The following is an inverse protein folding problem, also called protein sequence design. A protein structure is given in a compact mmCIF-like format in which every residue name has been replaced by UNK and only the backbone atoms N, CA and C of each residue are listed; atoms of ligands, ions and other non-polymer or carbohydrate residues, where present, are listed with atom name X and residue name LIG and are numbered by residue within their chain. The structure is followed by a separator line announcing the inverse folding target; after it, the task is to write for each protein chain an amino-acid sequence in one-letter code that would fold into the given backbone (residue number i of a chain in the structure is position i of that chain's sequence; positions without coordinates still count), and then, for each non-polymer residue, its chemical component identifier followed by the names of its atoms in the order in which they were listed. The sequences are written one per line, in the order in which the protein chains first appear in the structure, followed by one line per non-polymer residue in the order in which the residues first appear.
data_IF_285679224100
#
_entry.id   IF_285679224100
#
_cell.length_a   1.000
_cell.length_b   1.000
_cell.length_c   1.000
_cell.angle_alpha   90.00
_cell.angle_beta   90.00
_cell.angle_gamma   90.00
#
_symmetry.space_group_name_H-M   'P 1'
#
loop_
_entity.id
_entity.type
_entity.pdbx_description
1 polymer ?
#
# COMPACT_ATOMS: atom_id res chain seq x y z
N UNK A 1 24.66 13.74 -36.41
CA UNK A 1 24.03 13.01 -35.23
C UNK A 1 24.46 13.75 -33.70
N UNK A 2 25.78 13.64 -33.54
CA UNK A 2 26.12 14.36 -32.39
C UNK A 2 26.15 15.70 -31.94
N UNK A 3 25.74 16.45 -32.49
CA UNK A 3 26.21 17.83 -32.31
C UNK A 3 24.88 18.63 -32.14
N UNK A 4 23.57 17.84 -32.66
CA UNK A 4 21.98 18.27 -32.53
C UNK A 4 21.61 17.65 -30.98
N UNK A 5 21.98 16.51 -30.30
CA UNK A 5 22.19 16.16 -29.35
C UNK A 5 22.58 16.64 -27.99
N UNK A 6 24.09 17.43 -28.40
CA UNK A 6 24.62 18.56 -27.37
C UNK A 6 24.08 19.39 -27.48
N UNK A 7 23.53 20.56 -28.19
CA UNK A 7 22.74 21.46 -28.68
C UNK A 7 21.55 21.49 -28.04
N UNK A 8 20.71 20.04 -27.63
CA UNK A 8 19.31 19.98 -26.74
C UNK A 8 19.73 19.75 -25.81
N UNK A 9 20.95 19.18 -24.92
CA UNK A 9 21.27 18.54 -23.85
C UNK A 9 21.85 20.30 -23.04
N UNK A 10 22.35 21.25 -23.78
CA UNK A 10 22.64 22.22 -23.41
C UNK A 10 21.77 23.54 -23.16
N UNK A 11 20.51 23.32 -23.90
CA UNK A 11 19.07 24.27 -24.05
C UNK A 11 18.83 23.48 -22.92
N UNK A 12 18.55 22.67 -22.35
CA UNK A 12 17.71 21.64 -21.22
C UNK A 12 18.69 21.75 -20.40
N UNK A 13 19.62 22.24 -20.05
CA UNK A 13 20.61 22.26 -19.05
C UNK A 13 20.16 24.14 -18.68
N UNK A 14 20.33 24.58 -19.30
CA UNK A 14 20.08 26.61 -19.58
C UNK A 14 18.56 26.60 -18.83
N UNK A 15 17.75 26.02 -19.50
CA UNK A 15 16.32 26.18 -19.18
C UNK A 15 15.95 25.44 -17.86
N UNK A 16 16.81 24.55 -17.45
CA UNK A 16 17.09 23.88 -15.78
C UNK A 16 17.61 24.76 -14.97
N UNK A 17 18.58 25.35 -14.95
CA UNK A 17 19.01 26.18 -14.27
C UNK A 17 18.27 27.44 -14.06
N UNK A 18 17.37 27.72 -15.16
CA UNK A 18 16.87 29.27 -15.20
C UNK A 18 15.44 28.84 -14.43
N UNK A 19 14.66 28.01 -14.08
CA UNK A 19 13.74 27.09 -13.57
C UNK A 19 13.99 26.99 -12.42
N UNK A 20 15.26 26.67 -11.67
CA UNK A 20 16.06 26.00 -10.62
C UNK A 20 16.61 27.40 -9.94
N UNK A 21 16.81 28.52 -10.43
CA UNK A 21 16.86 29.77 -9.99
C UNK A 21 16.16 30.53 -9.88
N UNK A 22 14.84 30.13 -10.01
CA UNK A 22 13.06 31.20 -9.78
C UNK A 22 13.30 30.46 -8.03
N UNK A 23 13.15 31.66 -7.17
CA UNK A 23 12.73 31.53 -6.09
C UNK A 23 11.30 30.60 -5.94
N UNK A 24 9.74 30.98 -6.66
CA UNK A 24 8.99 29.91 -6.54
C UNK A 24 9.08 28.71 -6.68
N UNK A 25 10.05 28.42 -7.99
CA UNK A 25 10.27 26.85 -8.02
C UNK A 25 11.35 25.92 -7.02
N UNK A 26 12.57 26.92 -6.35
CA UNK A 26 13.32 26.86 -5.19
C UNK A 26 12.21 26.43 -4.10
N UNK A 27 11.12 27.19 -3.70
CA UNK A 27 9.95 26.99 -2.86
C UNK A 27 9.11 25.55 -2.93
N UNK A 28 8.76 25.28 -4.22
CA UNK A 28 8.50 24.30 -4.77
C UNK A 28 8.92 22.85 -3.91
N UNK A 29 9.89 22.53 -4.24
CA UNK A 29 11.09 21.67 -4.19
C UNK A 29 11.44 21.29 -2.74
N UNK A 30 11.33 22.69 -2.17
CA UNK A 30 11.53 22.55 -0.70
C UNK A 30 10.42 22.11 -0.60
N UNK A 31 8.91 22.43 -0.26
CA UNK A 31 8.11 21.73 0.03
C UNK A 31 8.18 20.48 -0.42
N UNK A 32 8.44 19.48 -1.48
CA UNK A 32 8.51 18.04 -1.82
C UNK A 32 9.52 17.59 -1.39
N UNK A 33 10.25 18.31 -1.01
CA UNK A 33 12.03 17.31 0.13
C UNK A 33 11.37 17.38 0.76
N UNK A 34 10.08 18.74 1.79
CA UNK A 34 9.52 18.52 3.21
C UNK A 34 8.34 17.08 3.21
N UNK A 35 8.13 16.55 2.08
CA UNK A 35 6.84 15.92 2.19
C UNK A 35 8.05 14.30 1.95
N UNK A 36 9.16 14.26 1.37
CA UNK A 36 9.42 12.99 1.39
C UNK A 36 10.20 12.95 2.87
N UNK A 37 10.55 13.38 3.70
CA UNK A 37 10.59 12.79 5.33
C UNK A 37 8.88 12.30 5.50
N UNK A 38 7.87 12.90 5.06
CA UNK A 38 6.52 12.33 5.12
C UNK A 38 6.18 10.90 4.29
N UNK A 39 7.38 10.58 3.14
CA UNK A 39 6.98 9.50 2.44
C UNK A 39 7.89 8.31 3.31
N UNK A 40 9.23 8.48 3.80
CA UNK A 40 10.06 7.87 4.54
C UNK A 40 9.06 7.47 5.76
N UNK A 41 8.75 8.31 6.43
CA UNK A 41 8.24 7.93 7.69
C UNK A 41 6.81 6.65 7.04
N UNK A 42 5.84 6.51 6.06
CA UNK A 42 5.00 6.34 5.71
C UNK A 42 5.88 4.60 5.46
N UNK A 43 7.06 4.47 4.64
CA UNK A 43 7.78 3.24 4.11
C UNK A 43 8.47 2.46 5.27
N UNK A 44 8.60 3.54 6.12
CA UNK A 44 8.88 2.46 7.04
C UNK A 44 8.18 1.89 8.43
N UNK A 45 6.52 2.89 8.48
CA UNK A 45 5.75 1.88 8.42
C UNK A 45 4.81 0.54 8.32
N UNK A 46 4.73 1.14 6.95
CA UNK A 46 4.90 -0.02 6.00
C UNK A 46 5.88 -1.38 6.17
N UNK A 47 6.67 -1.01 6.81
CA UNK A 47 7.98 -2.17 6.78
C UNK A 47 7.67 -2.65 7.89
N UNK A 48 7.76 -1.64 9.08
CA UNK A 48 7.02 -2.44 10.33
C UNK A 48 6.00 -3.50 10.05
N UNK A 49 5.07 -2.55 9.57
CA UNK A 49 3.98 -3.82 9.37
C UNK A 49 4.11 -4.99 8.82
N UNK A 50 4.88 -5.15 7.47
CA UNK A 50 5.11 -6.25 6.81
C UNK A 50 6.34 -7.08 7.89
N UNK A 51 7.02 -6.57 8.53
CA UNK A 51 7.56 -7.52 9.50
C UNK A 51 6.74 -8.26 10.12
N UNK A 52 5.93 -7.77 10.61
CA UNK A 52 4.82 -8.35 11.55
C UNK A 52 3.41 -8.98 11.11
N UNK A 53 3.53 -8.85 9.76
CA UNK A 53 2.54 -9.66 8.93
C UNK A 53 2.85 -11.02 9.09
N UNK A 54 3.93 -11.47 8.97
CA UNK A 54 4.00 -12.78 9.42
C UNK A 54 3.24 -13.24 11.09
N UNK A 55 3.52 -12.31 11.80
CA UNK A 55 3.34 -12.84 13.61
C UNK A 55 1.65 -12.64 13.34
N UNK A 56 0.99 -11.73 13.00
CA UNK A 56 -0.47 -10.95 12.18
C UNK A 56 -0.94 -12.48 11.57
N UNK A 57 -0.66 -13.08 10.48
CA UNK A 57 -1.17 -14.09 9.93
C UNK A 57 -0.92 -15.25 10.58
N UNK A 58 0.09 -15.78 10.82
CA UNK A 58 0.25 -17.06 12.12
C UNK A 58 -1.01 -16.89 12.90
N UNK A 59 -0.96 -16.19 13.54
CA UNK A 59 -2.25 -15.60 14.54
C UNK A 59 -3.70 -16.34 14.47
N UNK A 60 -3.48 -15.55 12.83
CA UNK A 60 -4.93 -15.61 12.50
C UNK A 60 -5.34 -16.78 11.61
N UNK A 61 -4.14 -17.85 11.79
CA UNK A 61 -4.08 -19.01 10.88
C UNK A 61 -4.61 -20.18 11.63
N UNK A 62 -3.98 -19.64 13.03
CA UNK A 62 -4.26 -20.61 14.46
C UNK A 62 -5.57 -20.48 15.11
N UNK A 63 -6.28 -19.00 15.00
CA UNK A 63 -6.98 -18.58 14.95
C UNK A 63 -8.61 -19.49 14.48
N UNK A 64 -8.32 -19.73 13.29
CA UNK A 64 -8.92 -20.47 11.89
C UNK A 64 -8.93 -21.84 12.21
N UNK A 65 -7.05 -22.36 12.90
CA UNK A 65 -7.26 -23.81 13.11
C UNK A 65 -7.78 -24.36 14.11
N UNK A 66 -7.74 -23.30 15.29
CA UNK A 66 -8.88 -23.48 16.26
C UNK A 66 -10.48 -23.75 16.44
N UNK A 67 -10.81 -22.61 15.35
CA UNK A 67 -12.27 -23.08 14.81
C UNK A 67 -12.79 -23.96 13.76
N UNK A 68 -11.87 -24.42 13.83
CA UNK A 68 -12.09 -25.94 12.58
C UNK A 68 -11.84 -27.07 13.18
N UNK A 69 -11.02 -27.32 14.75
CA UNK A 69 -10.76 -28.09 15.40
C UNK A 69 -11.57 -28.07 16.26
N UNK A 70 -12.42 -27.02 16.85
CA UNK A 70 -12.98 -27.12 17.55
C UNK A 70 -14.65 -27.40 17.36
N UNK A 71 -14.84 -27.46 15.80
CA UNK A 71 -15.86 -28.21 15.35
C UNK A 71 -15.81 -29.90 15.62
N UNK A 72 -15.01 -30.19 15.62
CA UNK A 72 -14.88 -32.27 15.24
C UNK A 72 -14.61 -32.65 16.51
N UNK A 73 -14.02 -32.59 17.87
CA UNK A 73 -13.82 -32.98 18.76
C UNK A 73 -14.55 -33.30 19.82
N UNK A 74 -14.53 -34.04 20.96
CA UNK A 74 -15.80 -33.91 22.19
C UNK A 74 -14.66 -33.76 23.55
N UNK A 75 -13.48 -33.34 23.37
CA UNK A 75 -13.01 -32.16 24.40
C UNK A 75 -13.37 -31.14 24.55
N UNK A 76 -15.14 -30.89 24.32
CA UNK A 76 -15.31 -29.66 24.61
C UNK A 76 -15.77 -28.92 25.96
N UNK A 77 -15.58 -29.73 27.16
CA UNK A 77 -16.05 -28.70 28.06
C UNK A 77 -14.63 -28.31 28.30
N UNK A 78 -13.49 -27.86 28.44
CA UNK A 78 -12.68 -27.31 28.79
C UNK A 78 -12.67 -26.00 27.58
N UNK A 79 -12.60 -26.25 26.40
CA UNK A 79 -12.65 -25.49 25.25
C UNK A 79 -14.05 -24.72 25.37
N UNK A 80 -15.33 -25.36 25.50
CA UNK A 80 -16.88 -24.49 25.58
C UNK A 80 -16.44 -23.02 26.47
N UNK A 81 -15.45 -22.80 27.56
CA UNK A 81 -15.01 -21.65 28.41
C UNK A 81 -14.68 -20.87 26.99
N UNK A 82 -13.57 -20.83 26.35
CA UNK A 82 -12.38 -20.34 25.91
C UNK A 82 -13.38 -19.86 24.66
N UNK A 83 -14.67 -20.75 23.88
CA UNK A 83 -14.81 -20.28 22.97
C UNK A 83 -16.23 -19.44 23.58
N UNK A 84 -16.67 -19.44 24.53
CA UNK A 84 -17.71 -18.56 24.86
C UNK A 84 -17.20 -16.96 25.62
N UNK A 85 -16.18 -17.06 25.75
CA UNK A 85 -15.01 -15.66 25.81
C UNK A 85 -15.03 -15.54 24.61
N UNK A 86 -14.19 -15.49 23.65
CA UNK A 86 -13.58 -15.56 22.19
C UNK A 86 -15.27 -15.01 21.40
N UNK A 87 -16.68 -16.08 21.60
CA UNK A 87 -17.61 -15.44 21.34
C UNK A 87 -17.77 -14.25 21.49
N UNK A 88 -18.03 -14.17 23.03
CA UNK A 88 -18.08 -12.61 23.55
C UNK A 88 -17.44 -11.71 23.42
N UNK A 89 -15.91 -11.90 22.65
CA UNK A 89 -14.79 -11.05 22.60
C UNK A 89 -15.77 -10.36 21.23
N UNK A 90 -15.71 -11.40 20.05
CA UNK A 90 -16.44 -11.58 18.71
C UNK A 90 -17.92 -10.29 18.90
N UNK A 91 -18.84 -10.63 19.78
CA UNK A 91 -19.95 -9.92 19.99
C UNK A 91 -18.84 -8.85 20.10
N UNK A 92 -18.78 -8.47 21.37
CA UNK A 92 -18.32 -6.92 21.79
C UNK A 92 -17.29 -6.26 20.61
N UNK A 93 -16.87 -6.66 19.81
CA UNK A 93 -16.59 -6.19 18.22
C UNK A 93 -17.41 -6.21 17.20
N UNK A 94 -18.24 -6.59 17.12
CA UNK A 94 -19.20 -7.11 16.18
C UNK A 94 -20.19 -5.73 16.56
N UNK A 95 -20.61 -5.83 17.78
CA UNK A 95 -21.60 -4.71 18.39
C UNK A 95 -20.96 -3.08 18.19
N UNK A 96 -19.61 -2.87 18.36
CA UNK A 96 -19.09 -1.87 18.33
C UNK A 96 -19.73 -0.94 17.20
N UNK A 97 -19.57 0.29 17.33
CA UNK A 97 -20.53 1.30 16.39
C UNK A 97 -19.89 1.00 14.86
N UNK A 98 -17.81 1.32 15.18
CA UNK A 98 -16.84 1.24 14.31
C UNK A 98 -16.90 0.09 12.99
N UNK A 99 -17.31 -1.09 13.84
CA UNK A 99 -17.35 -2.16 13.02
C UNK A 99 -19.31 -2.62 12.38
N UNK A 100 -20.06 -1.94 13.25
CA UNK A 100 -21.53 -1.68 11.91
C UNK A 100 -21.58 -0.67 11.37
N UNK A 101 -21.10 0.49 11.19
CA UNK A 101 -20.77 1.09 10.29
C UNK A 101 -19.89 0.83 8.66
N UNK A 102 -18.51 -0.53 9.27
CA UNK A 102 -18.07 -1.06 8.11
C UNK A 102 -19.14 -1.73 7.15
N UNK A 103 -19.88 -3.01 8.46
CA UNK A 103 -20.91 -3.44 8.06
C UNK A 103 -22.06 -3.14 6.89
N UNK A 104 -22.30 -1.58 7.25
CA UNK A 104 -23.78 -0.69 6.74
C UNK A 104 -22.81 -0.39 5.55
N UNK A 105 -21.85 0.17 5.61
CA UNK A 105 -21.09 0.86 4.10
C UNK A 105 -20.24 -0.10 3.14
N UNK A 106 -20.88 -1.15 2.63
CA UNK A 106 -20.76 -1.92 1.97
C UNK A 106 -19.50 -2.60 1.96
N UNK A 107 -18.57 -2.06 2.92
CA UNK A 107 -16.77 -2.28 2.74
C UNK A 107 -16.73 -4.13 2.82
N UNK A 108 -17.89 -4.15 3.29
CA UNK A 108 -17.42 -6.18 3.42
C UNK A 108 -17.79 -6.89 2.45
N UNK A 109 -17.74 -6.59 0.76
CA UNK A 109 -18.83 -7.25 0.43
C UNK A 109 -17.61 -8.06 -0.72
N UNK A 110 -18.35 -8.70 -1.19
CA UNK A 110 -17.01 -9.93 -1.87
C UNK A 110 -15.94 -9.45 -2.84
N UNK A 111 -16.13 -8.17 -3.50
CA UNK A 111 -15.54 -7.88 -4.64
C UNK A 111 -14.68 -6.76 -3.43
N UNK A 112 -14.71 -6.25 -2.91
CA UNK A 112 -13.57 -5.27 -1.51
C UNK A 112 -12.48 -5.90 -1.36
N UNK A 113 -13.11 -7.63 -0.40
CA UNK A 113 -12.40 -8.34 0.19
C UNK A 113 -11.24 -8.86 -0.63
N UNK A 114 -12.34 -9.64 -2.26
CA UNK A 114 -11.12 -9.62 -3.30
C UNK A 114 -10.40 -8.77 -3.68
N UNK A 115 -10.71 -7.48 -3.88
CA UNK A 115 -9.53 -6.33 -4.01
C UNK A 115 -8.25 -6.30 -3.19
N UNK A 116 -8.80 -6.26 -1.73
CA UNK A 116 -7.49 -5.80 -0.76
C UNK A 116 -6.90 -7.26 -1.12
N UNK A 117 -7.55 -8.65 -1.04
CA UNK A 117 -6.87 -10.15 -1.29
C UNK A 117 -5.52 -9.58 -3.05
N UNK A 118 -6.00 -8.74 -3.75
CA UNK A 118 -5.26 -8.87 -4.49
C UNK A 118 -3.95 -7.79 -4.32
N UNK A 119 -4.40 -6.81 -4.00
CA UNK A 119 -3.24 -5.96 -3.11
C UNK A 119 -2.37 -6.25 -2.31
N UNK A 120 -3.19 -7.04 -1.68
CA UNK A 120 -1.98 -7.49 -0.75
C UNK A 120 -0.82 -8.96 -0.90
N UNK A 121 -1.59 -9.56 -1.84
CA UNK A 121 -0.80 -10.62 -2.61
C UNK A 121 0.42 -9.78 -3.52
N UNK A 122 0.29 -8.22 -4.23
CA UNK A 122 1.00 -7.84 -5.03
C UNK A 122 2.06 -6.93 -4.53
N UNK A 123 1.17 -6.87 -3.11
CA UNK A 123 2.54 -6.43 -1.69
C UNK A 123 3.40 -7.24 -1.62
N UNK A 124 3.14 -8.10 -1.18
CA UNK A 124 3.66 -9.33 -0.53
C UNK A 124 4.74 -9.93 -1.74
N UNK A 125 4.42 -9.90 -3.40
CA UNK A 125 6.09 -10.46 -4.41
C UNK A 125 6.46 -9.21 -4.20
N UNK A 126 6.15 -7.99 -4.56
CA UNK A 126 7.30 -6.78 -4.53
C UNK A 126 7.71 -6.98 -3.50
N UNK A 127 7.81 -7.53 -2.50
CA UNK A 127 8.63 -7.29 -1.26
C UNK A 127 9.24 -8.33 -1.41
N UNK A 128 8.99 -9.51 -1.95
CA UNK A 128 9.98 -10.54 -1.92
C UNK A 128 11.00 -10.57 -3.02
N UNK A 129 10.50 -9.97 -3.97
CA UNK A 129 11.20 -9.78 -5.73
C UNK A 129 12.22 -8.37 -5.34
N UNK A 130 11.74 -7.38 -4.14
CA UNK A 130 12.74 -6.44 -4.11
C UNK A 130 13.91 -7.13 -2.89
N UNK A 131 13.59 -8.10 -2.23
CA UNK A 131 14.66 -8.77 -1.15
C UNK A 131 15.75 -9.62 -1.93
N UNK A 132 15.66 -9.77 -3.15
CA UNK A 132 16.38 -10.63 -3.99
C UNK A 132 18.06 -10.00 -4.25
N UNK A 133 19.05 -10.38 -4.15
CA UNK A 133 20.50 -9.45 -4.52
C UNK A 133 20.44 -9.39 -5.94
N UNK A 134 19.27 -9.55 -6.83
CA UNK A 134 19.88 -9.15 -8.40
C UNK A 134 18.39 -8.07 -8.05
N UNK A 135 17.90 -8.03 -7.49
CA UNK A 135 16.84 -6.24 -7.47
C UNK A 135 17.92 -5.44 -7.14
N UNK A 136 19.04 -5.51 -6.55
CA UNK A 136 19.94 -4.50 -6.30
C UNK A 136 21.16 -3.85 -7.31
N UNK A 137 20.67 -4.45 -8.18
CA UNK A 137 22.04 -4.12 -8.88
C UNK A 137 21.22 -3.71 -10.32
N UNK A 138 20.06 -3.51 -10.28
CA UNK A 138 19.40 -2.45 -11.56
C UNK A 138 19.11 -1.02 -10.65
N UNK A 139 20.48 -0.36 -10.99
CA UNK A 139 20.15 1.34 -10.83
C UNK A 139 18.98 1.80 -11.78
N UNK A 140 17.74 1.98 -11.52
CA UNK A 140 16.83 2.68 -12.09
C UNK A 140 17.08 4.42 -11.86
N UNK A 141 17.63 4.92 -12.93
CA UNK A 141 18.06 6.50 -13.23
C UNK A 141 16.24 7.36 -12.83
N UNK A 142 16.33 8.66 -13.47
CA UNK A 142 15.22 9.26 -13.80
C UNK A 142 14.43 9.09 -15.02
N UNK A 143 15.68 9.27 -15.87
CA UNK A 143 14.68 8.64 -17.73
C UNK A 143 14.13 6.86 -17.47
N UNK A 144 14.49 5.94 -16.48
CA UNK A 144 14.46 4.47 -16.43
C UNK A 144 13.21 4.66 -15.32
N UNK A 145 12.89 5.85 -14.83
CA UNK A 145 11.61 5.92 -13.92
C UNK A 145 10.37 6.46 -14.89
N UNK A 146 10.57 7.32 -15.36
CA UNK A 146 9.99 7.96 -16.72
C UNK A 146 9.21 6.40 -18.16
N UNK A 147 10.58 6.32 -17.97
CA UNK A 147 9.85 5.04 -19.15
C UNK A 147 9.55 4.14 -17.85
N UNK A 148 9.69 3.48 -16.80
CA UNK A 148 8.64 2.55 -16.20
C UNK A 148 7.26 3.09 -16.21
N UNK A 149 7.29 4.37 -15.90
CA UNK A 149 5.69 4.92 -15.77
C UNK A 149 5.03 5.00 -17.31
N UNK A 150 5.26 5.19 -17.89
CA UNK A 150 4.92 5.21 -19.83
C UNK A 150 5.26 3.64 -19.87
N UNK A 151 5.48 2.13 -18.93
CA UNK A 151 4.95 0.81 -19.54
C UNK A 151 3.71 0.76 -19.51
N UNK A 152 2.98 -0.05 -20.62
CA UNK A 152 2.16 -0.46 -21.10
C UNK A 152 1.89 -1.69 -20.15
N UNK A 153 2.03 -2.09 -19.32
CA UNK A 153 2.03 -3.08 -18.20
C UNK A 153 1.54 -2.27 -17.01
N UNK A 154 2.06 -1.15 -17.12
CA UNK A 154 1.50 -0.10 -15.51
C UNK A 154 0.15 0.44 -15.40
N UNK A 155 -0.28 0.72 -16.51
CA UNK A 155 -1.35 1.49 -17.50
C UNK A 155 -2.29 1.12 -16.14
N UNK A 156 -2.97 -0.23 -16.08
CA UNK A 156 -4.12 -0.26 -15.01
C UNK A 156 -3.83 0.00 -13.77
N UNK A 157 -2.31 -0.48 -13.28
CA UNK A 157 -2.53 0.09 -11.90
C UNK A 157 -2.15 1.91 -11.93
N UNK A 158 -1.53 2.40 -12.66
CA UNK A 158 -1.94 3.74 -12.24
C UNK A 158 -2.96 4.83 -12.77
N UNK A 159 -3.93 3.86 -13.56
CA UNK A 159 -5.21 4.04 -13.83
C UNK A 159 -6.31 4.06 -12.61
N UNK A 160 -6.29 2.90 -11.85
CA UNK A 160 -6.48 2.29 -10.48
C UNK A 160 -6.24 3.30 -9.57
N UNK A 161 -4.94 3.85 -9.48
CA UNK A 161 -4.44 4.91 -8.36
C UNK A 161 -5.08 5.88 -8.36
N UNK A 162 -4.98 6.73 -10.19
CA UNK A 162 -5.86 7.85 -10.50
C UNK A 162 -7.22 8.03 -10.29
N UNK A 163 -7.74 6.26 -9.91
CA UNK A 163 -9.35 6.77 -9.88
C UNK A 163 -9.45 6.97 -8.45
N UNK A 164 -8.50 6.23 -7.62
CA UNK A 164 -8.81 6.17 -6.25
C UNK A 164 -8.78 7.62 -5.79
N UNK A 165 -7.61 8.21 -6.25
CA UNK A 165 -7.06 9.48 -5.55
C UNK A 165 -8.30 10.63 -5.82
N UNK A 166 -8.86 10.27 -6.99
CA UNK A 166 -10.23 11.42 -7.59
C UNK A 166 -11.68 11.03 -6.87
N UNK A 167 -11.74 9.46 -6.74
CA UNK A 167 -12.46 9.20 -5.61
C UNK A 167 -12.72 9.60 -4.18
N UNK A 168 -11.53 9.71 -3.39
CA UNK A 168 -11.08 10.12 -2.27
C UNK A 168 -11.21 11.55 -2.41
N UNK A 169 -11.05 11.77 -2.86
CA UNK A 169 -10.76 13.40 -2.88
C UNK A 169 -12.03 14.28 -3.17
N UNK A 170 -13.05 13.08 -3.89
CA UNK A 170 -14.87 14.03 -3.52
C UNK A 170 -15.37 13.55 -2.41
N UNK A 171 -15.09 12.29 -1.75
CA UNK A 171 -15.39 12.37 -0.74
C UNK A 171 -14.99 13.39 0.88
N UNK A 172 -13.63 12.95 0.41
CA UNK A 172 -12.75 14.57 1.91
C UNK A 172 -13.41 15.93 1.83
N UNK A 173 -13.96 16.20 0.41
CA UNK A 173 -14.42 17.66 -0.07
C UNK A 173 -15.71 17.45 -0.01
N UNK A 174 -16.78 16.22 0.42
CA UNK A 174 -18.22 16.52 0.85
C UNK A 174 -18.48 15.75 2.12
N UNK A 175 -17.48 15.65 2.78
CA UNK A 175 -17.34 15.04 4.44
C UNK A 175 -17.45 16.49 5.00
#
# INVERSE_FOLDING_TARGET
MTEAVRELDLALDRELVERLSDPATIERLIRLLDKLETVEALVEMIDGFFRRGPELADSVNGLIQVLRDGLRTPEIAERIETVFQAGRRVQEVLDSPAVRALFEEDVLDTRSIALIGKVARAMQRAAVEAAEPSALQKRVGLIGLMRALSDPELQPALNFVFGLARHLSRELTHA
#
